data_IF_028882833384
#
_entry.id   IF_028882833384
#
_cell.length_a   1.000
_cell.length_b   1.000
_cell.length_c   1.000
_cell.angle_alpha   90.00
_cell.angle_beta   90.00
_cell.angle_gamma   90.00
#
_symmetry.space_group_name_H-M   'P 1'
#
loop_
_entity.id
_entity.type
_entity.pdbx_description
1 polymer ?
#
# COMPACT_ATOMS: atom_id res chain seq x y z
N UNK A 1 15.58 30.03 4.67
CA UNK A 1 15.70 28.33 5.29
C UNK A 1 14.77 27.84 4.30
N UNK A 2 15.43 27.20 3.48
CA UNK A 2 14.72 26.05 2.25
C UNK A 2 13.86 25.23 2.99
N UNK A 3 12.64 25.61 2.70
CA UNK A 3 11.74 24.24 3.05
C UNK A 3 11.94 22.46 2.63
N UNK A 4 12.74 22.42 2.79
CA UNK A 4 13.33 20.99 2.22
C UNK A 4 11.96 20.23 2.12
N UNK A 5 11.49 19.79 0.78
CA UNK A 5 10.49 19.61 0.23
C UNK A 5 10.35 17.77 0.63
N UNK A 6 9.62 17.37 1.74
CA UNK A 6 9.38 16.23 2.27
C UNK A 6 8.96 15.39 0.81
N UNK A 7 9.01 14.06 0.98
CA UNK A 7 8.53 13.18 -0.59
C UNK A 7 7.03 12.82 -0.07
N UNK A 8 6.53 12.44 -1.20
CA UNK A 8 5.04 11.51 -1.07
C UNK A 8 5.16 10.60 -0.93
N UNK A 9 4.11 9.96 -0.32
CA UNK A 9 3.85 8.34 0.34
C UNK A 9 2.76 8.42 -0.71
N UNK A 10 3.41 7.05 -1.63
CA UNK A 10 1.68 6.52 -2.82
C UNK A 10 1.10 5.15 -2.56
N UNK A 11 0.10 5.14 -2.20
CA UNK A 11 -0.17 3.86 -2.01
C UNK A 11 -0.83 3.06 -3.39
N UNK A 12 -0.13 2.08 -3.52
CA UNK A 12 -0.01 1.46 -4.70
C UNK A 12 -0.98 0.10 -4.71
N UNK A 13 -2.23 0.14 -5.14
CA UNK A 13 -2.88 -1.28 -5.17
C UNK A 13 -2.32 -2.20 -6.12
N UNK A 14 -2.37 -3.32 -5.69
CA UNK A 14 -2.04 -4.39 -6.73
C UNK A 14 -3.37 -5.45 -6.87
N UNK A 15 -3.00 -6.37 -7.93
CA UNK A 15 -4.05 -7.38 -8.13
C UNK A 15 -4.65 -7.91 -7.11
N UNK A 16 -5.44 -8.22 -7.00
CA UNK A 16 -6.43 -8.93 -5.66
C UNK A 16 -5.66 -10.44 -5.61
N UNK A 17 -5.79 -11.11 -6.61
CA UNK A 17 -4.93 -12.24 -7.21
C UNK A 17 -3.26 -12.14 -7.29
N UNK A 18 -2.87 -13.02 -6.40
CA UNK A 18 -1.16 -12.70 -6.48
C UNK A 18 -0.44 -12.99 -7.29
N UNK A 19 -0.93 -14.13 -8.47
CA UNK A 19 -0.06 -14.60 -9.39
C UNK A 19 -0.54 -13.99 -10.73
N UNK A 20 -1.28 -12.75 -10.72
CA UNK A 20 -1.45 -12.37 -11.65
C UNK A 20 -0.44 -11.53 -12.41
N UNK A 21 -0.10 -11.32 -13.33
CA UNK A 21 1.08 -10.36 -14.21
C UNK A 21 -0.12 -9.15 -14.55
N UNK A 22 -0.89 -9.40 -14.52
CA UNK A 22 -1.71 -7.93 -15.13
C UNK A 22 -1.42 -6.83 -14.24
N UNK A 23 -1.35 -5.66 -14.92
CA UNK A 23 -1.43 -4.71 -13.68
C UNK A 23 -2.25 -3.66 -13.94
N UNK A 24 -2.83 -3.34 -12.59
CA UNK A 24 -4.35 -2.85 -12.17
C UNK A 24 -4.16 -1.52 -12.01
N UNK A 25 -2.87 -0.88 -12.30
CA UNK A 25 -2.75 0.50 -12.62
C UNK A 25 -2.64 1.65 -13.62
N UNK A 26 -3.26 2.62 -13.28
CA UNK A 26 -3.59 3.52 -14.98
C UNK A 26 -1.74 3.95 -15.60
N UNK A 27 -2.14 4.28 -16.22
CA UNK A 27 -0.70 4.55 -17.54
C UNK A 27 0.05 5.68 -16.52
N UNK A 28 -0.61 6.72 -15.79
CA UNK A 28 0.19 7.98 -15.42
C UNK A 28 0.44 7.50 -13.98
N UNK A 29 0.04 6.73 -13.13
CA UNK A 29 0.31 5.37 -12.35
C UNK A 29 1.48 4.80 -12.14
N UNK A 30 2.01 4.62 -13.05
CA UNK A 30 2.86 3.54 -13.83
C UNK A 30 4.27 4.57 -13.70
N UNK A 31 3.64 5.89 -14.68
CA UNK A 31 5.08 6.67 -14.88
C UNK A 31 5.88 6.87 -13.24
N UNK A 32 4.85 7.23 -11.97
CA UNK A 32 4.74 7.89 -10.80
C UNK A 32 5.97 6.50 -10.40
N UNK A 33 5.43 5.25 -10.25
CA UNK A 33 6.36 4.01 -9.20
C UNK A 33 7.13 3.56 -10.73
N UNK A 34 7.78 4.29 -11.43
CA UNK A 34 8.92 3.69 -12.21
C UNK A 34 10.01 4.97 -11.67
N UNK A 35 9.63 6.23 -11.20
CA UNK A 35 10.55 7.01 -10.72
C UNK A 35 10.96 6.80 -9.18
N UNK A 36 10.17 5.59 -8.49
CA UNK A 36 10.38 5.25 -6.88
C UNK A 36 11.77 4.51 -7.14
N UNK A 37 12.30 4.66 -6.03
CA UNK A 37 13.84 3.99 -5.62
C UNK A 37 13.35 3.33 -4.27
N UNK A 38 12.08 3.32 -3.64
CA UNK A 38 11.77 3.17 -1.96
C UNK A 38 10.48 2.78 -1.77
N UNK A 39 10.48 1.77 -0.96
CA UNK A 39 9.11 0.67 -1.17
C UNK A 39 8.71 -0.01 0.50
N UNK A 40 7.69 0.30 1.07
CA UNK A 40 7.36 -0.45 2.09
C UNK A 40 6.44 -1.31 1.37
N UNK A 41 6.54 -2.61 2.53
CA UNK A 41 5.66 -4.22 1.85
C UNK A 41 4.99 -5.31 2.20
N UNK A 42 4.29 -5.61 2.21
CA UNK A 42 4.06 -6.20 3.69
C UNK A 42 4.77 -8.14 2.95
N UNK A 43 5.02 -8.39 2.07
CA UNK A 43 6.06 -9.46 1.23
C UNK A 43 6.37 -8.63 0.38
N UNK A 44 8.19 -8.87 0.68
CA UNK A 44 9.16 -8.87 -0.34
C UNK A 44 8.99 -9.27 -1.88
N UNK A 45 8.63 -10.94 -1.58
CA UNK A 45 8.81 -11.81 -2.81
C UNK A 45 7.64 -11.01 -3.66
N UNK A 46 6.55 -10.99 -3.21
CA UNK A 46 4.93 -11.11 -3.97
C UNK A 46 5.26 -8.98 -4.31
N UNK A 47 5.63 -8.14 -3.78
CA UNK A 47 6.08 -6.92 -4.26
C UNK A 47 6.97 -7.00 -5.36
N UNK A 48 7.94 -7.79 -5.70
CA UNK A 48 9.25 -8.04 -6.54
C UNK A 48 8.73 -8.56 -7.57
N UNK A 49 7.47 -9.86 -7.44
CA UNK A 49 7.03 -10.51 -8.92
C UNK A 49 5.99 -9.42 -9.38
N UNK A 50 5.31 -8.48 -8.31
CA UNK A 50 4.55 -7.59 -9.37
C UNK A 50 5.03 -6.44 -9.97
N UNK A 51 6.06 -5.78 -8.98
CA UNK A 51 6.79 -4.54 -9.72
C UNK A 51 7.52 -5.11 -11.22
N UNK A 52 8.00 -6.51 -10.82
CA UNK A 52 8.52 -6.73 -12.23
C UNK A 52 7.92 -7.03 -13.18
N UNK A 53 6.90 -7.18 -13.25
CA UNK A 53 5.42 -7.42 -13.95
C UNK A 53 4.94 -6.50 -14.70
N UNK A 54 5.21 -5.03 -13.75
CA UNK A 54 4.86 -3.48 -14.46
C UNK A 54 6.33 -2.98 -15.58
N UNK A 55 6.99 -3.88 -15.90
CA UNK A 55 8.20 -4.01 -17.08
C UNK A 55 8.83 -2.35 -16.75
N UNK A 56 9.31 -2.08 -15.74
CA UNK A 56 10.10 -0.94 -14.99
C UNK A 56 11.17 -0.66 -15.76
N UNK A 57 11.56 0.16 -16.52
CA UNK A 57 12.77 0.45 -16.68
C UNK A 57 13.93 0.32 -15.99
N UNK A 58 13.75 0.33 -14.23
CA UNK A 58 14.80 0.41 -13.44
C UNK A 58 14.52 -1.09 -13.18
N UNK A 59 15.78 -1.85 -12.76
CA UNK A 59 15.96 -2.93 -12.74
C UNK A 59 15.37 -2.96 -10.86
N UNK A 60 15.11 -4.23 -10.40
CA UNK A 60 13.93 -4.44 -9.68
C UNK A 60 14.72 -4.78 -8.36
N UNK A 61 16.51 -4.85 -8.78
CA UNK A 61 17.34 -5.15 -7.67
C UNK A 61 17.74 -4.34 -7.09
N UNK A 62 17.46 -3.08 -7.93
CA UNK A 62 17.85 -1.55 -6.79
C UNK A 62 17.41 -0.97 -6.16
N UNK A 63 16.20 -1.43 -6.26
CA UNK A 63 15.13 -1.23 -5.60
C UNK A 63 15.28 -1.47 -3.53
N UNK A 64 14.55 -0.16 -2.98
CA UNK A 64 14.83 -0.19 -1.80
C UNK A 64 13.64 -0.89 -0.86
N UNK A 65 13.34 -2.18 -0.59
CA UNK A 65 12.49 -2.44 0.11
C UNK A 65 12.75 -2.58 1.96
N UNK A 66 11.39 -2.48 2.36
CA UNK A 66 11.12 -1.97 3.89
C UNK A 66 10.25 -3.22 4.01
N UNK A 67 10.13 -4.03 4.90
CA UNK A 67 9.01 -4.99 5.03
C UNK A 67 8.36 -4.52 6.34
N UNK A 68 7.04 -4.62 6.23
CA UNK A 68 6.03 -4.22 6.88
C UNK A 68 5.13 -5.67 7.86
N UNK A 69 4.87 -6.12 9.04
CA UNK A 69 4.48 -7.39 9.06
C UNK A 69 3.65 -6.89 10.19
N UNK A 70 2.72 -7.82 10.95
CA UNK A 70 2.18 -7.76 12.22
C UNK A 70 3.22 -7.72 13.50
N UNK A 71 4.27 -8.21 13.57
CA UNK A 71 5.53 -8.27 13.93
C UNK A 71 6.54 -7.28 14.06
N UNK A 72 6.27 -6.31 13.12
CA UNK A 72 7.07 -4.96 13.05
C UNK A 72 7.00 -4.19 14.00
N UNK A 73 7.80 -3.77 14.93
CA UNK A 73 7.40 -2.66 15.79
C UNK A 73 7.04 -1.09 15.75
N UNK A 74 6.86 -0.67 16.35
CA UNK A 74 6.52 0.48 16.80
C UNK A 74 7.98 1.19 16.13
N UNK A 75 8.69 1.49 16.81
CA UNK A 75 10.10 1.87 16.68
C UNK A 75 10.39 1.50 15.25
N UNK A 76 10.12 0.02 14.63
CA UNK A 76 11.11 -0.05 13.40
C UNK A 76 9.95 0.71 12.16
N UNK A 77 8.70 0.83 12.48
CA UNK A 77 7.62 1.40 11.74
C UNK A 77 8.54 3.21 11.66
N UNK A 78 8.83 3.58 12.68
CA UNK A 78 9.10 4.78 12.50
C UNK A 78 10.49 5.19 11.94
N UNK A 79 11.16 3.97 11.16
CA UNK A 79 12.92 4.03 11.01
C UNK A 79 12.76 3.87 9.16
N UNK A 80 11.03 3.81 8.78
CA UNK A 80 10.67 3.69 7.10
C UNK A 80 10.21 5.02 6.91
N UNK A 81 10.17 5.95 7.84
CA UNK A 81 10.11 7.83 7.38
C UNK A 81 11.14 8.37 6.85
N UNK A 82 12.44 7.87 7.45
CA UNK A 82 13.90 9.14 6.93
C UNK A 82 13.71 9.57 5.31
N UNK A 83 13.04 8.36 4.69
CA UNK A 83 13.53 8.53 3.08
C UNK A 83 12.49 9.72 2.65
N UNK A 84 11.47 9.45 3.08
CA UNK A 84 9.95 10.66 2.94
C UNK A 84 10.50 12.09 3.92
N UNK A 85 11.05 12.08 4.56
CA UNK A 85 11.69 13.29 5.64
C UNK A 85 13.26 13.94 4.46
N UNK A 86 13.62 13.05 4.06
CA UNK A 86 14.87 13.52 3.03
C UNK A 86 14.19 13.86 1.58
N UNK A 87 12.94 14.14 1.28
CA UNK A 87 12.94 14.71 0.04
C UNK A 87 12.11 13.56 -0.98
N UNK A 88 12.80 11.98 -1.18
CA UNK A 88 12.35 10.95 -1.63
C UNK A 88 10.61 10.44 -1.62
N UNK A 89 10.79 10.09 -2.63
CA UNK A 89 9.18 9.59 -2.62
C UNK A 89 9.22 8.07 -2.44
N UNK A 90 7.85 7.72 -1.98
CA UNK A 90 8.02 6.15 -0.94
C UNK A 90 6.39 5.42 -1.72
N UNK A 91 6.45 4.25 -2.16
CA UNK A 91 5.86 3.39 -2.28
C UNK A 91 4.87 2.84 -1.37
N UNK A 92 3.59 2.29 -1.05
CA UNK A 92 3.59 1.36 0.09
C UNK A 92 2.43 0.37 -0.77
N UNK A 93 2.40 -0.83 -0.45
CA UNK A 93 2.04 -2.27 -1.49
C UNK A 93 1.60 -2.89 -0.31
N UNK A 94 0.17 -3.50 -0.52
CA UNK A 94 -0.34 -4.29 -0.07
C UNK A 94 0.35 -5.43 -0.59
N UNK A 95 -0.22 -7.07 0.18
CA UNK A 95 -0.37 -7.90 -0.15
C UNK A 95 -1.51 -8.35 -1.46
N UNK A 96 -2.39 -7.85 -1.23
CA UNK A 96 -3.57 -7.61 -2.36
C UNK A 96 -4.17 -6.48 -2.67
N UNK A 97 -4.66 -6.39 -3.68
CA UNK A 97 -5.85 -5.46 -3.19
C UNK A 97 -5.38 -3.77 -3.79
N UNK A 98 -6.49 -2.93 -2.22
CA UNK A 98 -5.66 -2.06 -1.92
C UNK A 98 -5.05 -2.02 -0.81
N UNK A 99 -3.98 -1.36 -0.65
CA UNK A 99 -2.89 -1.33 0.59
C UNK A 99 -4.17 -0.40 2.18
N UNK A 100 -3.55 -0.30 3.16
CA UNK A 100 -3.89 0.39 4.25
C UNK A 100 -5.45 0.48 4.50
N UNK A 101 -5.94 -0.69 3.97
CA UNK A 101 -7.71 -0.93 4.60
C UNK A 101 -7.70 -1.79 5.41
N UNK A 102 -6.87 -2.43 5.90
CA UNK A 102 -7.35 -3.73 6.54
C UNK A 102 -6.11 -4.67 6.43
N UNK A 103 -4.69 -4.02 6.79
CA UNK A 103 -3.71 -4.19 6.97
C UNK A 103 -2.75 -3.23 7.65
N UNK A 104 -1.34 -3.80 7.66
CA UNK A 104 -0.22 -3.44 8.71
C UNK A 104 0.05 -1.89 7.79
N UNK A 105 -0.50 -1.50 6.81
CA UNK A 105 -0.20 -0.18 5.99
C UNK A 105 -0.70 1.37 6.24
N UNK A 106 -2.07 0.38 7.03
CA UNK A 106 -2.01 1.74 7.91
C UNK A 106 -1.64 2.66 9.09
N UNK A 107 -0.78 1.89 9.61
CA UNK A 107 0.21 2.09 10.53
C UNK A 107 0.96 3.38 9.99
N UNK A 108 1.72 2.97 8.43
CA UNK A 108 1.97 3.97 8.07
C UNK A 108 2.06 5.36 7.55
N UNK A 109 0.50 5.31 7.02
CA UNK A 109 -0.16 6.17 6.93
C UNK A 109 -0.58 6.91 7.96
N UNK A 110 -0.59 6.77 8.98
CA UNK A 110 -0.71 7.72 10.02
C UNK A 110 0.24 8.15 10.83
N UNK A 111 1.16 7.71 10.76
CA UNK A 111 2.74 8.18 10.87
C UNK A 111 2.78 9.36 9.69
N UNK A 112 2.61 8.86 8.74
CA UNK A 112 2.98 10.49 7.41
C UNK A 112 2.08 11.18 8.18
N UNK A 113 0.89 11.08 8.32
CA UNK A 113 0.01 12.00 8.00
C UNK A 113 0.51 12.89 9.84
N UNK A 114 0.50 12.72 11.04
CA UNK A 114 1.51 13.30 12.17
C UNK A 114 2.99 13.78 11.58
N UNK A 115 3.37 13.40 10.63
CA UNK A 115 4.43 14.24 10.20
C UNK A 115 4.45 15.00 9.12
N UNK A 116 3.23 15.16 8.73
CA UNK A 116 2.71 16.14 7.21
C UNK A 116 3.20 15.68 6.58
N UNK A 117 3.24 14.65 6.14
CA UNK A 117 3.68 14.01 4.79
C UNK A 117 2.95 13.93 3.79
N UNK A 118 2.89 14.35 2.71
CA UNK A 118 1.70 14.15 1.67
C UNK A 118 1.31 12.45 1.36
N UNK A 119 0.06 11.90 1.38
CA UNK A 119 0.08 10.72 0.86
C UNK A 119 -0.91 10.95 0.05
N UNK A 120 -0.86 9.94 -1.37
CA UNK A 120 -1.61 10.21 -2.30
C UNK A 120 -1.96 8.83 -2.85
N UNK A 121 -3.02 8.56 -2.67
CA UNK A 121 -3.71 6.72 -3.06
C UNK A 121 -3.80 7.15 -4.35
N UNK A 122 -3.55 5.70 -4.93
CA UNK A 122 -3.92 5.35 -6.45
C UNK A 122 -4.96 4.50 -6.37
N UNK A 123 -5.82 4.62 -7.83
CA UNK A 123 -7.37 3.91 -7.94
C UNK A 123 -6.65 2.33 -8.20
N UNK A 124 -7.70 1.65 -7.53
CA UNK A 124 -7.02 -0.09 -7.83
C UNK A 124 -8.37 -1.05 -7.45
N UNK A 125 -8.11 -2.08 -7.49
CA UNK A 125 -9.39 -3.17 -6.88
C UNK A 125 -9.12 -3.11 -5.91
N UNK A 126 -10.53 -3.33 -5.02
CA UNK A 126 -10.64 -3.54 -3.75
C UNK A 126 -12.22 -4.91 -3.65
N UNK A 127 -11.89 -5.96 -2.85
CA UNK A 127 -12.37 -6.49 -3.38
C UNK A 127 -13.71 -6.30 -2.32
N UNK A 128 -13.37 -5.65 -1.10
CA UNK A 128 -14.87 -4.98 -0.45
C UNK A 128 -16.02 -4.41 -1.26
N UNK A 129 -15.65 -3.28 -2.55
CA UNK A 129 -16.50 -2.75 -3.25
C UNK A 129 -16.81 -3.70 -4.32
N UNK A 130 -16.53 -4.57 -4.80
CA UNK A 130 -16.14 -5.59 -6.22
C UNK A 130 -17.35 -6.63 -5.18
N UNK A 131 -17.58 -6.97 -3.65
CA UNK A 131 -18.46 -7.46 -3.31
C UNK A 131 -19.95 -6.82 -3.27
N UNK A 132 -19.94 -5.84 -2.76
CA UNK A 132 -20.57 -4.78 -2.50
C UNK A 132 -21.62 -4.67 -3.80
N UNK A 133 -20.97 -4.12 -4.61
CA UNK A 133 -21.21 -4.41 -6.08
C UNK A 133 -21.80 -5.30 -7.00
N UNK A 134 -21.68 -6.58 -6.36
CA UNK A 134 -22.31 -8.05 -7.50
C UNK A 134 -23.49 -8.13 -6.21
N UNK A 135 -23.39 -7.78 -5.04
CA UNK A 135 -24.26 -8.28 -4.15
C UNK A 135 -25.73 -8.03 -4.29
N UNK A 136 -26.40 -7.19 -5.12
CA UNK A 136 -27.37 -6.81 -5.11
C UNK A 136 -28.24 -5.95 -3.53
N UNK A 137 -27.20 -6.12 -3.01
CA UNK A 137 -27.39 -4.95 -1.42
C UNK A 137 -27.39 -3.35 -1.95
N UNK A 138 -27.91 -2.73 -0.47
CA UNK A 138 -27.53 -1.44 -0.78
C UNK A 138 -25.97 -1.03 -0.79
N UNK A 139 -25.59 -0.38 -1.70
CA UNK A 139 -24.07 0.22 -1.78
C UNK A 139 -24.23 1.66 -1.83
N UNK A 140 -25.53 2.61 -1.10
CA UNK A 140 -25.15 3.87 -0.83
C UNK A 140 -24.51 3.60 0.95
N UNK A 141 -24.96 2.55 1.72
CA UNK A 141 -25.10 2.53 3.12
C UNK A 141 -24.60 0.85 3.45
N UNK A 142 -23.41 0.71 3.98
CA UNK A 142 -22.43 -0.35 4.39
C UNK A 142 -21.45 -0.15 5.64
N UNK A 143 -20.78 -1.13 5.91
CA UNK A 143 -20.02 -1.02 7.19
C UNK A 143 -19.43 -2.29 6.84
N UNK A 144 -17.84 -2.04 7.00
CA UNK A 144 -16.66 -3.18 6.85
C UNK A 144 -16.65 -3.26 8.27
N UNK A 145 -16.71 -4.53 8.67
CA UNK A 145 -16.40 -4.93 9.96
C UNK A 145 -15.11 -5.68 10.08
N UNK A 146 -14.21 -5.98 8.92
CA UNK A 146 -13.33 -6.76 9.08
C UNK A 146 -13.12 -8.24 9.50
N UNK A 147 -12.87 -8.53 9.95
CA UNK A 147 -12.36 -10.04 10.36
C UNK A 147 -13.31 -10.06 11.62
N UNK A 148 -14.20 -10.87 11.91
CA UNK A 148 -14.84 -12.00 12.66
C UNK A 148 -14.22 -11.94 13.98
N UNK A 149 -14.28 -11.92 15.33
CA UNK A 149 -13.28 -12.52 16.70
C UNK A 149 -13.13 -14.10 15.90
N UNK A 150 -11.94 -15.05 16.12
CA UNK A 150 -11.85 -16.22 16.26
C UNK A 150 -12.48 -17.24 17.52
N UNK A 151 -12.74 -16.95 18.40
CA UNK A 151 -13.46 -17.01 19.79
C UNK A 151 -15.43 -16.86 19.12
N UNK A 152 -15.82 -18.01 19.81
CA UNK A 152 -17.36 -18.21 18.99
C UNK A 152 -18.40 -17.28 20.33
N UNK A 153 -17.62 -17.05 21.29
CA UNK A 153 -18.44 -16.03 22.53
C UNK A 153 -18.30 -14.99 21.89
N UNK A 154 -16.88 -14.34 21.21
CA UNK A 154 -16.88 -13.23 20.83
C UNK A 154 -17.36 -12.40 19.50
N UNK A 155 -18.17 -13.64 18.39
CA UNK A 155 -17.94 -13.90 17.59
C UNK A 155 -19.99 -12.85 17.50
N UNK A 156 -20.27 -11.64 16.88
CA UNK A 156 -21.00 -10.75 17.05
C UNK A 156 -22.38 -11.25 15.85
#
# INVERSE_FOLDING_TARGET
MTDNQKGILYLIPVPIDQNSKESVLLEKHKKIVEDLDYFIVENEKTARFYLSALNLHKPIHQLNFKVLNKSTSEEEIKNFLPPLLKGFHVGLLSDSGCPAVADPGAKIVALAHQNKIKVTPMTGPSSIFLALMASGLNGQQFKFHGYLPSDKDERV
#
